data_IF_434220477122
#
_entry.id   IF_434220477122
#
_cell.length_a   1.000
_cell.length_b   1.000
_cell.length_c   1.000
_cell.angle_alpha   90.00
_cell.angle_beta   90.00
_cell.angle_gamma   90.00
#
_symmetry.space_group_name_H-M   'P 1'
#
loop_
_entity.id
_entity.type
_entity.pdbx_description
1 polymer ?
#
# COMPACT_ATOMS: atom_id res chain seq x y z
N UNK A 1 6.85 12.15 -15.62
CA UNK A 1 6.84 13.53 -15.86
C UNK A 1 5.62 13.65 -14.80
N UNK A 2 5.28 14.79 -13.66
CA UNK A 2 4.02 15.12 -13.47
C UNK A 2 3.05 15.43 -14.21
N UNK A 3 1.63 14.96 -13.82
CA UNK A 3 1.08 15.47 -15.19
C UNK A 3 0.99 17.17 -14.70
N UNK A 4 0.69 18.12 -15.55
CA UNK A 4 0.98 19.28 -15.44
C UNK A 4 -0.57 19.78 -15.67
N UNK A 5 -1.29 20.20 -14.79
CA UNK A 5 -2.14 21.02 -15.31
C UNK A 5 -2.49 21.96 -16.55
N UNK A 6 -3.65 22.14 -17.39
CA UNK A 6 -3.29 22.76 -18.26
C UNK A 6 -3.66 24.30 -17.94
N UNK A 7 -2.57 25.18 -18.35
CA UNK A 7 -2.83 26.11 -18.37
C UNK A 7 -3.99 26.91 -20.11
N UNK A 8 -4.69 27.77 -19.25
CA UNK A 8 -5.33 28.61 -20.72
C UNK A 8 -5.57 29.86 -20.37
N UNK A 9 -4.94 30.50 -21.24
CA UNK A 9 -5.59 32.26 -21.43
C UNK A 9 -4.97 32.62 -19.89
N UNK A 10 -5.49 34.50 -20.36
CA UNK A 10 -5.56 35.44 -19.26
C UNK A 10 -6.34 34.98 -18.38
N UNK A 11 -7.44 34.22 -18.61
CA UNK A 11 -8.61 34.62 -17.31
C UNK A 11 -8.55 33.48 -15.77
N UNK A 12 -8.20 33.76 -14.84
CA UNK A 12 -7.66 33.28 -13.83
C UNK A 12 -9.09 32.55 -13.18
N UNK A 13 -10.25 32.82 -13.57
CA UNK A 13 -11.22 31.70 -13.32
C UNK A 13 -11.32 30.69 -13.91
N UNK A 14 -11.30 30.98 -15.24
CA UNK A 14 -11.37 29.72 -15.97
C UNK A 14 -10.19 29.05 -15.69
N UNK A 15 -8.73 29.18 -15.16
CA UNK A 15 -7.79 28.47 -14.96
C UNK A 15 -8.26 27.52 -13.77
N UNK A 16 -8.71 28.37 -12.74
CA UNK A 16 -9.58 28.10 -11.52
C UNK A 16 -10.04 26.97 -11.67
N UNK A 17 -10.86 26.59 -12.65
CA UNK A 17 -12.12 25.71 -12.69
C UNK A 17 -11.49 24.43 -13.28
N UNK A 18 -10.68 24.36 -14.40
CA UNK A 18 -9.65 23.94 -14.77
C UNK A 18 -8.51 23.25 -13.95
N UNK A 19 -8.14 23.70 -12.98
CA UNK A 19 -7.26 23.02 -12.17
C UNK A 19 -7.80 22.21 -11.14
N UNK A 20 -9.43 22.28 -10.80
CA UNK A 20 -9.80 22.13 -10.10
C UNK A 20 -10.59 20.49 -10.21
N UNK A 21 -10.54 20.67 -11.56
CA UNK A 21 -11.33 19.54 -12.83
C UNK A 21 -10.19 18.59 -12.91
N UNK A 22 -8.44 18.80 -13.24
CA UNK A 22 -7.86 18.24 -12.94
C UNK A 22 -7.35 17.74 -11.60
N UNK A 23 -6.92 18.20 -10.38
CA UNK A 23 -7.08 17.86 -9.00
C UNK A 23 -7.97 16.57 -8.93
N UNK A 24 -9.56 17.28 -9.37
CA UNK A 24 -10.17 15.92 -8.74
C UNK A 24 -10.26 14.80 -9.69
N UNK A 25 -9.46 14.93 -10.80
CA UNK A 25 -9.02 13.41 -11.65
C UNK A 25 -8.33 12.46 -11.16
N UNK A 26 -6.95 13.71 -10.66
CA UNK A 26 -5.71 12.70 -10.37
C UNK A 26 -5.25 12.74 -9.11
N UNK A 27 -6.01 13.55 -8.13
CA UNK A 27 -4.97 13.35 -6.51
C UNK A 27 -5.47 12.26 -5.82
N UNK A 28 -6.36 11.28 -6.34
CA UNK A 28 -6.47 9.93 -6.32
C UNK A 28 -4.95 8.84 -6.86
N UNK A 29 -4.66 9.52 -7.93
CA UNK A 29 -3.37 8.55 -8.31
C UNK A 29 -2.12 8.43 -7.96
N UNK A 30 -1.50 7.11 -8.05
CA UNK A 30 -0.34 7.14 -7.49
C UNK A 30 0.54 7.86 -8.63
N UNK A 31 1.89 8.77 -8.74
CA UNK A 31 2.27 9.27 -9.30
C UNK A 31 4.00 8.26 -9.42
N UNK A 32 4.14 8.44 -10.78
CA UNK A 32 5.64 7.22 -11.23
C UNK A 32 6.87 7.81 -9.99
N UNK A 33 7.87 6.96 -9.22
CA UNK A 33 8.37 7.41 -8.76
C UNK A 33 9.53 7.56 -10.17
N UNK A 34 10.46 8.71 -9.93
CA UNK A 34 11.50 9.54 -10.26
C UNK A 34 12.75 9.30 -10.01
N UNK A 35 14.46 9.66 -10.39
CA UNK A 35 15.36 9.72 -9.68
C UNK A 35 15.41 11.12 -9.31
N UNK A 36 14.50 12.21 -8.61
CA UNK A 36 14.88 13.27 -8.50
C UNK A 36 13.65 13.15 -7.12
N UNK A 37 13.02 12.34 -6.81
CA UNK A 37 12.14 12.13 -5.26
C UNK A 37 12.83 11.79 -4.17
N UNK A 38 12.98 12.70 -2.93
CA UNK A 38 13.12 12.61 -1.73
C UNK A 38 12.46 11.81 -0.77
N UNK A 39 12.87 11.00 -0.28
CA UNK A 39 11.99 10.07 0.91
C UNK A 39 11.96 11.19 2.07
N UNK A 40 12.15 12.60 2.10
CA UNK A 40 12.51 13.42 3.62
C UNK A 40 11.54 13.54 4.36
N UNK A 41 10.00 13.23 3.79
CA UNK A 41 9.01 13.41 4.55
C UNK A 41 8.09 12.17 4.50
N UNK A 42 7.54 11.50 5.67
CA UNK A 42 7.08 10.17 5.14
C UNK A 42 5.45 10.43 5.16
N UNK A 43 5.07 9.02 4.47
CA UNK A 43 3.84 9.08 3.71
C UNK A 43 3.47 9.69 2.34
N UNK A 44 4.71 9.79 1.64
CA UNK A 44 4.39 10.16 0.05
C UNK A 44 4.51 8.52 -0.56
N UNK A 45 3.07 8.20 -1.52
CA UNK A 45 2.86 7.45 -2.06
C UNK A 45 3.16 7.51 -3.62
N UNK A 46 4.16 6.51 -4.24
CA UNK A 46 4.91 6.47 -5.66
C UNK A 46 4.25 4.89 -6.37
N UNK A 47 4.77 4.71 -7.73
CA UNK A 47 4.69 3.61 -8.05
C UNK A 47 6.36 3.54 -8.63
N UNK A 48 7.00 2.67 -8.21
CA UNK A 48 8.53 2.07 -8.63
C UNK A 48 8.40 1.22 -9.53
N UNK A 49 8.57 1.72 -11.01
CA UNK A 49 8.54 1.55 -12.70
C UNK A 49 9.90 0.66 -12.48
N UNK A 50 10.93 0.63 -12.13
CA UNK A 50 12.07 -0.52 -11.80
C UNK A 50 11.69 -1.45 -11.01
N UNK A 51 11.23 -1.54 -10.18
CA UNK A 51 10.79 -2.28 -8.95
C UNK A 51 9.41 -3.38 -9.07
N UNK A 52 8.95 -2.69 -10.12
CA UNK A 52 6.77 -2.73 -10.04
C UNK A 52 6.23 -3.07 -9.13
N UNK A 53 6.49 -2.30 -8.12
CA UNK A 53 5.40 -2.18 -7.45
C UNK A 53 5.16 -0.65 -6.55
N UNK A 54 3.95 -0.62 -5.85
CA UNK A 54 3.83 0.59 -5.05
C UNK A 54 4.77 0.86 -3.99
N UNK A 55 5.19 2.10 -3.75
CA UNK A 55 6.13 2.43 -2.56
C UNK A 55 5.86 3.80 -1.50
N UNK A 56 6.22 3.71 -0.58
CA UNK A 56 5.94 4.85 0.61
C UNK A 56 7.27 5.37 0.88
N UNK A 57 7.62 6.89 1.27
CA UNK A 57 8.99 6.82 2.08
C UNK A 57 8.36 7.03 3.49
N UNK A 58 9.45 6.69 4.03
CA UNK A 58 9.37 5.71 5.62
C UNK A 58 10.92 6.00 5.90
N UNK A 59 10.87 6.85 6.66
CA UNK A 59 12.10 6.90 7.73
C UNK A 59 13.35 7.55 7.01
N UNK A 60 13.60 8.25 5.76
CA UNK A 60 14.56 8.52 4.82
C UNK A 60 14.60 7.17 3.41
N UNK A 61 14.16 6.82 3.68
CA UNK A 61 13.83 5.39 2.73
C UNK A 61 12.27 5.22 1.77
N UNK A 62 12.40 5.32 0.41
CA UNK A 62 11.04 4.49 -0.15
C UNK A 62 10.90 2.79 0.40
N UNK A 63 10.10 2.51 0.62
CA UNK A 63 9.87 1.18 0.96
C UNK A 63 8.32 0.41 0.42
N UNK A 64 8.73 -0.65 0.27
CA UNK A 64 7.78 -1.23 -0.87
C UNK A 64 5.95 -1.09 -0.16
N UNK A 65 5.06 -0.94 -0.90
CA UNK A 65 3.97 -0.86 0.16
C UNK A 65 3.38 -2.47 -0.17
N UNK A 66 3.33 -3.31 1.00
CA UNK A 66 2.87 -4.56 0.80
C UNK A 66 1.44 -4.91 1.77
N UNK A 67 0.47 -5.43 0.69
CA UNK A 67 -0.63 -5.68 1.74
C UNK A 67 -0.47 -6.70 2.48
N UNK A 68 -1.01 -6.03 3.97
CA UNK A 68 -0.57 -7.37 4.82
C UNK A 68 -1.77 -7.94 4.77
N UNK A 69 -1.77 -9.72 4.62
CA UNK A 69 -2.74 -10.55 4.57
C UNK A 69 -2.67 -11.10 5.93
N UNK A 70 -4.18 -11.03 7.07
CA UNK A 70 -4.00 -11.12 8.23
C UNK A 70 -4.78 -12.46 7.82
N UNK A 71 -4.26 -13.73 8.80
CA UNK A 71 -5.29 -14.67 8.71
C UNK A 71 -5.91 -14.66 9.39
N UNK A 72 -7.28 -15.39 8.85
CA UNK A 72 -8.57 -14.80 9.49
C UNK A 72 -8.67 -15.63 10.86
N UNK A 73 -9.44 -15.08 12.31
CA UNK A 73 -9.28 -15.49 13.39
C UNK A 73 -9.60 -16.38 13.82
N UNK A 74 -10.51 -17.56 12.91
CA UNK A 74 -11.53 -18.66 12.52
C UNK A 74 -10.21 -19.49 12.37
N UNK A 75 -9.18 -18.58 11.95
CA UNK A 75 -8.07 -20.03 10.70
C UNK A 75 -6.51 -19.88 12.02
N UNK A 76 -6.87 -20.09 12.88
CA UNK A 76 -5.89 -20.02 14.58
C UNK A 76 -5.39 -21.28 14.52
N UNK A 77 -4.88 -22.45 14.39
CA UNK A 77 -4.35 -23.57 13.99
C UNK A 77 -6.01 -24.73 14.48
N UNK A 78 -5.28 -25.81 14.58
CA UNK A 78 -6.32 -26.73 14.72
C UNK A 78 -5.87 -27.52 16.03
N UNK A 79 -6.85 -27.99 16.57
CA UNK A 79 -6.45 -29.07 17.74
C UNK A 79 -5.12 -29.61 17.76
N UNK A 80 -4.48 -29.27 18.81
CA UNK A 80 -2.96 -29.75 18.54
C UNK A 80 -1.87 -29.16 18.40
N UNK A 81 -2.01 -27.51 17.86
CA UNK A 81 -1.31 -27.10 17.21
C UNK A 81 -0.68 -26.64 17.96
N UNK A 82 1.04 -26.54 18.63
CA UNK A 82 1.83 -25.57 19.28
C UNK A 82 2.21 -24.48 18.76
N UNK A 83 2.91 -23.28 19.34
CA UNK A 83 3.54 -22.23 19.00
C UNK A 83 4.67 -22.29 18.43
N UNK A 84 4.56 -21.75 17.18
CA UNK A 84 5.89 -22.27 15.95
C UNK A 84 5.58 -22.86 15.10
N UNK A 85 4.40 -23.84 14.85
CA UNK A 85 4.47 -24.90 14.35
C UNK A 85 3.33 -24.51 12.55
N UNK A 86 3.62 -24.84 11.62
CA UNK A 86 2.76 -24.57 10.22
C UNK A 86 1.77 -25.27 9.71
N UNK A 87 1.03 -25.06 9.86
CA UNK A 87 -0.56 -25.24 9.53
C UNK A 87 -0.63 -24.72 7.84
N UNK A 88 -1.54 -25.81 6.94
CA UNK A 88 -1.87 -25.10 5.62
C UNK A 88 -3.21 -26.03 5.01
N UNK A 89 -3.94 -25.25 4.51
CA UNK A 89 -5.02 -25.25 4.03
C UNK A 89 -5.08 -25.54 2.51
N UNK A 90 -6.12 -25.40 2.20
CA UNK A 90 -6.51 -25.61 0.07
C UNK A 90 -5.74 -24.33 -0.22
N UNK A 91 -6.28 -23.27 0.88
CA UNK A 91 -6.57 -22.15 0.57
C UNK A 91 -5.25 -21.03 1.44
N UNK A 92 -4.51 -21.62 2.29
CA UNK A 92 -3.60 -20.38 2.96
C UNK A 92 -2.66 -21.62 3.58
N UNK A 93 -1.39 -20.79 3.82
CA UNK A 93 -0.52 -21.40 4.99
C UNK A 93 -0.14 -20.38 6.31
N UNK A 94 -0.48 -20.85 7.45
CA UNK A 94 -0.22 -19.92 8.42
C UNK A 94 0.65 -20.44 9.58
N UNK A 95 1.24 -19.45 10.60
CA UNK A 95 1.91 -19.94 11.54
C UNK A 95 1.07 -19.72 12.53
N UNK A 96 1.49 -20.96 13.39
CA UNK A 96 -0.02 -20.86 14.72
C UNK A 96 0.78 -20.19 16.06
N UNK A 97 0.39 -18.80 16.17
CA UNK A 97 0.50 -17.61 17.11
C UNK A 97 0.08 -18.34 18.76
N UNK A 98 -0.88 -18.79 19.48
CA UNK A 98 -1.02 -19.48 20.01
C UNK A 98 -0.73 -20.84 20.54
N UNK A 99 -0.48 -21.12 21.45
CA UNK A 99 -1.09 -22.72 21.95
C UNK A 99 -2.10 -23.33 21.97
N UNK A 100 -2.58 -24.12 21.38
CA UNK A 100 -4.15 -24.08 21.03
C UNK A 100 -4.09 -25.62 21.20
N UNK A 101 -4.38 -25.73 22.76
CA UNK A 101 -4.45 -27.22 23.74
C UNK A 101 -5.47 -28.11 23.23
N UNK A 102 -6.27 -27.90 22.68
CA UNK A 102 -7.17 -28.86 21.60
C UNK A 102 -8.46 -29.18 23.31
N UNK A 103 -7.88 -28.23 24.22
CA UNK A 103 -9.38 -28.66 25.72
C UNK A 103 -10.71 -28.36 25.49
N UNK A 104 -11.03 -27.42 24.44
CA UNK A 104 -12.56 -27.32 24.35
C UNK A 104 -12.94 -27.85 23.00
N UNK A 105 -13.14 -29.17 22.61
CA UNK A 105 -14.32 -29.47 21.15
C UNK A 105 -15.60 -29.84 21.73
#
# INVERSE_FOLDING_TARGET
MPVTPPVIGTDIRQWGREINLFLSRNLGKLFFKSSGDVPSDNGIFLWDDEKNYPVVSSDGAFRQVAMKQATPSSSTGAAGDVAGMIAWDTNYIYICTAAHDGSTA
#
